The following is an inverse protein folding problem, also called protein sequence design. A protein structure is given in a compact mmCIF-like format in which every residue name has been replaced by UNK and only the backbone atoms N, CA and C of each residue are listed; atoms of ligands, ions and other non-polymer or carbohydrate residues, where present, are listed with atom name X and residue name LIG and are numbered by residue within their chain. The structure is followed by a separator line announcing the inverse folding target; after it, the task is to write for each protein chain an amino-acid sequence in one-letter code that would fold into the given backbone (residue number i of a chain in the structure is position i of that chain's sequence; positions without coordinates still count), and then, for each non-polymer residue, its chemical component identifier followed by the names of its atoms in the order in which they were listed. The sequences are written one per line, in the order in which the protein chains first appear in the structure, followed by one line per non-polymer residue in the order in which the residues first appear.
data_IF_821754777163
#
_entry.id   IF_821754777163
#
_cell.length_a   1.000
_cell.length_b   1.000
_cell.length_c   1.000
_cell.angle_alpha   90.00
_cell.angle_beta   90.00
_cell.angle_gamma   90.00
#
_symmetry.space_group_name_H-M   'P 1'
#
loop_
_entity.id
_entity.type
_entity.pdbx_description
1 polymer ?
#
# COMPACT_ATOMS: atom_id res chain seq x y z
N UNK A 1 -4.82 13.61 -13.46
CA UNK A 1 -5.30 12.61 -13.08
C UNK A 1 -5.36 13.55 -11.72
N UNK A 2 -6.75 12.65 -10.76
CA UNK A 2 -6.86 13.21 -9.34
C UNK A 2 -5.74 13.11 -8.60
N UNK A 3 -4.80 14.05 -8.01
CA UNK A 3 -3.80 14.15 -6.72
C UNK A 3 -4.74 13.36 -5.54
N UNK A 4 -5.41 14.06 -5.11
CA UNK A 4 -6.64 13.50 -4.66
C UNK A 4 -6.89 11.98 -3.98
N UNK A 5 -6.80 11.24 -5.28
CA UNK A 5 -7.65 9.87 -5.07
C UNK A 5 -5.89 9.11 -4.96
N UNK A 6 -4.31 9.25 -5.17
CA UNK A 6 -3.35 9.37 -4.61
C UNK A 6 -3.05 9.66 -3.23
N UNK A 7 -3.82 10.81 -2.88
CA UNK A 7 -3.52 10.93 -1.22
C UNK A 7 -4.50 10.29 -0.54
N UNK A 8 -5.83 10.12 -0.94
CA UNK A 8 -6.84 9.30 -0.53
C UNK A 8 -6.51 7.86 0.01
N UNK A 9 -5.45 7.17 -1.01
CA UNK A 9 -5.17 5.73 -1.16
C UNK A 9 -4.13 5.52 -0.04
N UNK A 10 -3.23 6.57 -0.04
CA UNK A 10 -1.84 6.94 0.51
C UNK A 10 -2.74 7.02 2.27
N UNK A 11 -3.35 7.90 2.23
CA UNK A 11 -4.23 8.14 4.09
C UNK A 11 -4.50 6.86 4.41
N UNK A 12 -4.92 6.21 3.41
CA UNK A 12 -6.12 4.76 3.95
C UNK A 12 -5.02 3.81 4.64
N UNK A 13 -3.64 3.44 3.27
CA UNK A 13 -2.53 2.67 3.47
C UNK A 13 -2.01 2.79 4.67
N UNK A 14 -1.48 4.15 5.04
CA UNK A 14 -0.94 4.72 6.04
C UNK A 14 -2.23 4.39 7.56
N UNK A 15 -3.29 4.84 7.49
CA UNK A 15 -4.07 4.61 8.47
C UNK A 15 -3.71 3.32 9.22
N UNK A 16 -3.82 2.21 8.42
CA UNK A 16 -4.02 0.61 8.75
C UNK A 16 -2.71 0.71 8.62
N UNK A 17 -1.32 1.31 8.35
CA UNK A 17 -0.56 1.09 9.36
C UNK A 17 -0.14 1.86 10.95
N UNK A 18 -0.70 2.51 10.96
CA UNK A 18 -0.86 3.10 12.42
C UNK A 18 -1.65 2.56 13.61
N UNK A 19 -2.55 2.37 13.12
CA UNK A 19 -3.48 1.73 13.89
C UNK A 19 -3.51 0.65 14.09
N UNK A 20 -3.19 0.21 15.53
CA UNK A 20 -2.35 -1.06 16.37
C UNK A 20 -3.45 -1.46 16.34
N UNK A 21 -3.57 -3.19 15.75
CA UNK A 21 -4.89 -3.44 15.54
C UNK A 21 -4.98 -4.49 16.64
N UNK A 22 -5.96 -4.51 17.65
CA UNK A 22 -5.85 -5.09 18.98
C UNK A 22 -5.44 -6.60 18.70
N UNK A 23 -5.74 -7.35 17.55
CA UNK A 23 -4.92 -8.77 17.10
C UNK A 23 -3.71 -8.73 17.71
N UNK A 24 -2.78 -7.96 17.26
CA UNK A 24 -1.42 -7.91 17.60
C UNK A 24 -1.03 -7.97 18.82
N UNK A 25 -1.89 -7.54 20.01
CA UNK A 25 -1.65 -7.56 21.35
C UNK A 25 -2.38 -8.87 22.21
N UNK A 26 -3.30 -9.48 21.68
CA UNK A 26 -4.06 -11.00 22.06
C UNK A 26 -2.13 -11.88 21.62
N UNK A 27 -3.16 -13.24 21.89
CA UNK A 27 -2.29 -14.66 22.01
C UNK A 27 -2.26 -14.83 20.33
N UNK A 28 -1.21 -15.32 19.93
CA UNK A 28 -0.72 -15.33 18.86
C UNK A 28 -1.44 -16.20 17.49
N UNK A 29 -2.73 -15.73 17.00
CA UNK A 29 -3.25 -16.59 16.10
C UNK A 29 -2.49 -16.83 14.94
N UNK A 30 -2.03 -18.56 15.22
CA UNK A 30 -1.38 -18.64 14.03
C UNK A 30 -2.28 -19.31 12.94
N UNK A 31 -2.27 -18.69 11.45
CA UNK A 31 -2.50 -19.08 10.26
C UNK A 31 -2.62 -20.46 9.71
N UNK A 32 -1.67 -21.06 10.18
CA UNK A 32 -1.04 -22.45 9.63
C UNK A 32 -0.11 -23.33 11.00
N UNK A 33 -0.77 -23.40 12.13
CA UNK A 33 0.22 -23.79 13.58
C UNK A 33 1.49 -22.94 13.54
N UNK A 34 2.39 -22.63 12.63
CA UNK A 34 3.40 -22.09 12.43
C UNK A 34 3.88 -20.60 12.48
N UNK A 35 3.13 -20.52 11.35
CA UNK A 35 2.86 -18.52 10.88
C UNK A 35 1.97 -17.71 11.66
N UNK A 36 2.79 -16.38 12.64
CA UNK A 36 1.67 -15.88 13.39
C UNK A 36 1.31 -14.62 12.27
N UNK A 37 -0.32 -14.88 12.67
CA UNK A 37 -1.21 -13.37 12.02
C UNK A 37 -0.32 -12.00 11.82
N UNK A 38 0.02 -11.82 12.79
CA UNK A 38 0.68 -10.81 12.73
C UNK A 38 1.79 -10.34 11.65
N UNK A 39 2.88 -11.88 11.30
CA UNK A 39 3.20 -11.39 10.53
C UNK A 39 3.05 -11.74 8.85
N UNK A 40 2.12 -12.74 9.14
CA UNK A 40 1.39 -12.55 7.78
C UNK A 40 0.61 -10.83 7.23
N UNK A 41 0.49 -10.30 8.17
CA UNK A 41 -0.08 -9.15 8.17
C UNK A 41 0.51 -7.75 7.34
N UNK A 42 1.71 -7.85 8.39
CA UNK A 42 2.96 -7.33 8.19
C UNK A 42 3.37 -7.47 6.03
N UNK A 43 3.39 -8.44 5.81
CA UNK A 43 3.92 -9.13 4.58
C UNK A 43 2.86 -8.49 3.51
N UNK A 44 1.57 -8.83 4.33
CA UNK A 44 0.52 -8.22 2.77
C UNK A 44 0.75 -6.66 3.04
N UNK A 45 1.33 -6.06 4.29
CA UNK A 45 1.03 -4.18 4.13
C UNK A 45 2.36 -4.16 3.24
N UNK A 46 3.88 -5.05 3.90
CA UNK A 46 4.72 -4.40 2.42
C UNK A 46 4.35 -4.54 1.07
N UNK A 47 3.79 -5.99 0.74
CA UNK A 47 3.10 -6.11 -0.90
C UNK A 47 2.39 -5.42 -1.36
N UNK A 48 1.69 -4.40 -0.49
CA UNK A 48 0.45 -3.79 -0.97
C UNK A 48 0.99 -2.66 -1.05
N UNK A 49 2.22 -1.88 -0.35
CA UNK A 49 2.83 -0.76 -0.36
C UNK A 49 3.51 -0.86 -1.25
N UNK A 50 4.76 -1.87 -1.60
CA UNK A 50 5.56 -2.47 -2.84
C UNK A 50 4.31 -2.28 -4.33
N UNK A 51 3.13 -2.79 -4.21
CA UNK A 51 2.80 -2.62 -5.29
C UNK A 51 2.01 -0.83 -5.60
N UNK A 52 1.89 -0.28 -4.64
CA UNK A 52 1.16 1.01 -4.50
C UNK A 52 2.06 2.39 -5.10
N UNK A 53 3.79 1.85 -4.23
CA UNK A 53 4.67 2.65 -5.20
C UNK A 53 5.42 2.40 -6.89
N UNK A 54 4.80 1.53 -7.24
CA UNK A 54 5.30 0.70 -8.56
C UNK A 54 4.55 1.48 -9.14
N UNK A 55 2.87 1.32 -8.74
CA UNK A 55 1.46 2.15 -9.51
C UNK A 55 1.86 3.85 -9.99
N UNK A 56 2.37 4.57 -8.19
CA UNK A 56 2.66 5.62 -8.42
C UNK A 56 3.54 6.02 -9.91
N UNK A 57 4.66 5.30 -9.30
CA UNK A 57 5.85 5.75 -10.78
C UNK A 57 4.98 5.04 -12.00
N UNK A 58 4.51 4.62 -12.05
CA UNK A 58 4.09 4.15 -13.50
C UNK A 58 2.86 5.50 -13.86
N UNK A 59 1.97 5.73 -12.98
CA UNK A 59 1.46 6.87 -13.07
C UNK A 59 1.87 7.85 -13.56
N UNK A 60 3.08 8.36 -12.98
CA UNK A 60 3.72 9.56 -13.16
C UNK A 60 4.59 9.42 -14.60
N UNK A 61 5.14 8.40 -14.82
CA UNK A 61 5.50 7.99 -16.41
C UNK A 61 5.24 8.01 -17.49
N UNK A 62 3.59 7.47 -16.95
CA UNK A 62 2.96 7.47 -18.21
C UNK A 62 1.78 9.28 -17.96
N UNK A 63 1.72 10.06 -17.22
CA UNK A 63 1.50 11.47 -17.20
C UNK A 63 3.26 12.32 -18.13
N UNK A 64 4.06 11.63 -17.83
CA UNK A 64 5.26 12.63 -18.54
C UNK A 64 5.42 12.13 -19.80
N UNK A 65 4.90 10.93 -20.36
CA UNK A 65 5.18 10.44 -21.53
C UNK A 65 3.49 11.30 -21.99
N UNK A 66 2.30 11.76 -22.28
CA UNK A 66 1.41 11.89 -22.24
C UNK A 66 1.88 13.48 -22.75
N UNK A 67 2.48 14.15 -21.49
CA UNK A 67 2.78 15.49 -22.25
C UNK A 67 3.31 15.83 -23.48
N UNK A 68 4.50 15.13 -23.51
CA UNK A 68 5.67 15.18 -24.44
C UNK A 68 4.62 14.68 -25.85
N UNK A 69 3.89 14.32 -26.07
CA UNK A 69 2.84 13.86 -27.25
C UNK A 69 1.80 14.92 -27.53
N UNK A 70 1.71 15.62 -26.28
CA UNK A 70 0.91 16.94 -26.95
C UNK A 70 1.36 18.53 -27.31
N UNK A 71 2.95 18.20 -27.27
CA UNK A 71 3.68 19.32 -27.62
C UNK A 71 4.22 19.27 -28.87
N UNK A 72 4.45 18.64 -29.49
CA UNK A 72 4.56 18.05 -31.09
C UNK A 72 3.13 18.35 -32.08
#
# INVERSE_FOLDING_TARGET
MNHKLIGGIFAVLYLLCVLPFPFTKGAPVYLFGWLPSSLAYWWILMVVNLLFVLWVCKCFVDSNKRKGEEEE
#
